data_IF_246491496300
#
_entry.id   IF_246491496300
#
_cell.length_a   1.000
_cell.length_b   1.000
_cell.length_c   1.000
_cell.angle_alpha   90.00
_cell.angle_beta   90.00
_cell.angle_gamma   90.00
#
_symmetry.space_group_name_H-M   'P 1'
#
loop_
_entity.id
_entity.type
_entity.pdbx_description
1 polymer ?
2 polymer ?
3 water ?
#
# COMPACT_ATOMS: atom_id res chain seq x y z
N UNK A 24 15.21 7.16 -6.68
CA UNK A 24 15.59 6.33 -5.55
C UNK A 24 15.78 4.85 -5.97
N UNK A 25 16.70 4.14 -5.30
CA UNK A 25 16.92 2.73 -5.64
C UNK A 25 15.71 1.90 -5.26
N UNK A 26 15.45 0.80 -5.99
CA UNK A 26 14.29 -0.05 -5.65
C UNK A 26 14.44 -0.71 -4.28
N UNK A 27 13.30 -1.00 -3.67
CA UNK A 27 13.27 -1.77 -2.43
C UNK A 27 13.66 -3.22 -2.68
N UNK A 28 14.37 -3.84 -1.74
CA UNK A 28 14.82 -5.21 -1.92
C UNK A 28 14.21 -6.12 -0.86
N UNK A 29 13.95 -7.37 -1.25
CA UNK A 29 13.47 -8.39 -0.34
C UNK A 29 14.07 -9.74 -0.72
N UNK A 30 14.30 -10.56 0.28
CA UNK A 30 14.70 -11.96 0.12
C UNK A 30 13.57 -12.86 0.63
N UNK A 31 13.17 -13.83 -0.19
CA UNK A 31 11.97 -14.64 0.04
C UNK A 31 12.37 -16.11 0.05
N UNK A 32 12.19 -16.77 1.19
CA UNK A 32 12.45 -18.19 1.33
C UNK A 32 11.15 -18.89 1.71
N UNK A 33 10.76 -19.89 0.93
CA UNK A 33 9.63 -20.76 1.25
C UNK A 33 10.17 -22.14 1.61
N UNK A 34 9.95 -22.58 2.85
CA UNK A 34 10.31 -23.91 3.32
C UNK A 34 9.02 -24.65 3.68
N UNK A 35 8.95 -25.96 3.40
CA UNK A 35 7.71 -26.67 3.65
C UNK A 35 7.70 -27.21 5.08
N UNK A 36 6.58 -27.84 5.46
CA UNK A 36 6.40 -28.36 6.82
C UNK A 36 7.47 -29.38 7.22
N UNK A 37 8.20 -29.94 6.25
CA UNK A 37 9.26 -30.90 6.53
C UNK A 37 10.65 -30.27 6.58
N UNK A 38 10.81 -29.05 6.06
CA UNK A 38 12.09 -28.35 6.09
C UNK A 38 12.71 -28.13 4.73
N UNK A 39 12.10 -28.62 3.67
CA UNK A 39 12.68 -28.56 2.33
C UNK A 39 12.50 -27.15 1.78
N UNK A 40 13.59 -26.52 1.34
CA UNK A 40 13.47 -25.24 0.68
C UNK A 40 12.72 -25.46 -0.64
N UNK A 41 11.56 -24.81 -0.77
CA UNK A 41 10.80 -24.83 -2.00
C UNK A 41 11.12 -23.61 -2.86
N UNK A 42 11.68 -22.56 -2.26
CA UNK A 42 11.92 -21.34 -3.01
C UNK A 42 12.87 -20.43 -2.23
N UNK A 43 13.87 -19.90 -2.93
CA UNK A 43 14.69 -18.83 -2.39
C UNK A 43 15.09 -17.95 -3.54
N UNK A 44 14.70 -16.68 -3.45
CA UNK A 44 14.86 -15.72 -4.53
C UNK A 44 14.95 -14.33 -3.92
N UNK A 45 15.50 -13.41 -4.72
CA UNK A 45 15.65 -12.02 -4.31
C UNK A 45 14.73 -11.18 -5.19
N UNK A 46 14.20 -10.11 -4.61
CA UNK A 46 13.10 -9.38 -5.22
C UNK A 46 13.40 -7.89 -5.14
N UNK A 47 12.74 -7.13 -6.01
CA UNK A 47 12.84 -5.68 -6.07
C UNK A 47 11.48 -5.10 -6.42
N UNK A 48 11.18 -3.93 -5.87
CA UNK A 48 9.95 -3.26 -6.26
C UNK A 48 10.14 -2.61 -7.64
N UNK A 49 9.09 -1.96 -8.14
CA UNK A 49 9.16 -1.20 -9.37
C UNK A 49 9.14 -2.04 -10.64
N UNK A 50 9.05 -1.34 -11.78
CA UNK A 50 8.97 -1.94 -13.11
C UNK A 50 7.84 -2.96 -13.18
N UNK A 51 6.62 -2.46 -13.28
CA UNK A 51 5.42 -3.28 -13.35
C UNK A 51 5.45 -4.23 -14.53
N UNK A 52 5.24 -5.52 -14.26
CA UNK A 52 5.03 -6.49 -15.34
C UNK A 52 3.65 -6.32 -15.96
N UNK A 53 3.47 -6.90 -17.15
CA UNK A 53 2.16 -6.82 -17.81
C UNK A 53 1.14 -7.66 -17.06
N UNK A 54 1.55 -8.81 -16.52
CA UNK A 54 0.63 -9.55 -15.65
C UNK A 54 0.13 -8.66 -14.52
N UNK A 55 1.05 -7.90 -13.90
CA UNK A 55 0.67 -6.94 -12.86
C UNK A 55 -0.25 -5.87 -13.43
N UNK A 56 0.15 -5.27 -14.56
CA UNK A 56 -0.62 -4.19 -15.17
C UNK A 56 -2.07 -4.58 -15.41
N UNK A 57 -2.33 -5.87 -15.71
CA UNK A 57 -3.69 -6.30 -16.02
C UNK A 57 -4.60 -6.29 -14.80
N UNK A 58 -4.06 -6.11 -13.60
CA UNK A 58 -4.87 -6.10 -12.40
C UNK A 58 -5.75 -4.86 -12.30
N UNK A 59 -5.49 -3.83 -13.11
CA UNK A 59 -6.20 -2.58 -13.00
C UNK A 59 -5.62 -1.68 -11.91
N UNK A 60 -5.85 -0.38 -12.07
CA UNK A 60 -5.46 0.59 -11.06
C UNK A 60 -6.55 0.72 -9.99
N UNK A 61 -6.19 0.79 -8.68
CA UNK A 61 -4.82 0.93 -8.14
C UNK A 61 -4.15 -0.38 -7.77
N UNK A 62 -4.84 -1.51 -7.93
CA UNK A 62 -4.30 -2.79 -7.47
C UNK A 62 -2.96 -3.13 -8.13
N UNK A 63 -2.76 -2.66 -9.37
CA UNK A 63 -1.55 -3.05 -10.08
C UNK A 63 -0.33 -2.31 -9.56
N UNK A 64 -0.48 -1.04 -9.20
CA UNK A 64 0.61 -0.34 -8.54
C UNK A 64 0.86 -0.94 -7.16
N UNK A 65 -0.22 -1.18 -6.41
CA UNK A 65 -0.11 -1.79 -5.09
C UNK A 65 0.60 -3.14 -5.15
N UNK A 66 0.54 -3.82 -6.32
CA UNK A 66 1.11 -5.15 -6.48
C UNK A 66 2.61 -5.14 -6.75
N UNK A 67 3.22 -3.99 -7.04
CA UNK A 67 4.66 -3.91 -7.34
C UNK A 67 5.53 -3.68 -6.10
N UNK A 68 4.93 -3.65 -4.91
CA UNK A 68 5.70 -3.69 -3.66
C UNK A 68 6.29 -5.07 -3.48
N UNK A 69 7.49 -5.12 -2.88
CA UNK A 69 8.20 -6.37 -2.68
C UNK A 69 7.35 -7.40 -1.93
N UNK A 70 6.66 -6.98 -0.86
CA UNK A 70 5.90 -7.96 -0.08
C UNK A 70 4.77 -8.54 -0.91
N UNK A 71 4.03 -7.68 -1.63
CA UNK A 71 2.93 -8.15 -2.47
C UNK A 71 3.44 -9.10 -3.55
N UNK A 72 4.55 -8.73 -4.21
CA UNK A 72 5.17 -9.61 -5.19
C UNK A 72 5.53 -10.95 -4.58
N UNK A 73 6.12 -10.94 -3.39
CA UNK A 73 6.48 -12.19 -2.72
C UNK A 73 5.25 -13.09 -2.54
N UNK A 74 4.15 -12.53 -2.03
CA UNK A 74 2.96 -13.34 -1.85
C UNK A 74 2.40 -13.87 -3.16
N UNK A 75 2.73 -13.24 -4.28
CA UNK A 75 2.29 -13.73 -5.59
C UNK A 75 3.35 -14.57 -6.29
N UNK A 76 4.56 -14.67 -5.73
CA UNK A 76 5.61 -15.51 -6.29
C UNK A 76 5.18 -16.95 -6.41
N UNK A 77 4.96 -17.61 -5.27
CA UNK A 77 4.75 -19.03 -5.24
C UNK A 77 3.51 -19.32 -4.39
N UNK A 78 2.70 -20.28 -4.86
CA UNK A 78 1.58 -20.77 -4.07
C UNK A 78 2.10 -21.51 -2.84
N UNK A 79 1.44 -21.31 -1.71
CA UNK A 79 1.81 -22.00 -0.48
C UNK A 79 0.86 -23.13 -0.19
N UNK A 80 1.44 -24.23 0.28
CA UNK A 80 0.69 -25.35 0.81
C UNK A 80 0.62 -25.24 2.31
N UNK A 81 -0.43 -25.85 2.87
CA UNK A 81 -0.60 -25.96 4.30
C UNK A 81 0.68 -26.41 4.98
N UNK A 82 1.11 -25.65 5.98
CA UNK A 82 2.32 -25.94 6.72
C UNK A 82 3.55 -25.26 6.20
N UNK A 83 3.49 -24.63 5.03
CA UNK A 83 4.66 -23.91 4.55
C UNK A 83 4.92 -22.68 5.42
N UNK A 84 6.17 -22.22 5.39
CA UNK A 84 6.56 -20.94 5.95
C UNK A 84 7.18 -20.12 4.84
N UNK A 85 6.58 -18.96 4.55
CA UNK A 85 7.18 -17.98 3.64
C UNK A 85 7.84 -16.90 4.49
N UNK A 86 9.16 -16.87 4.46
CA UNK A 86 9.96 -15.84 5.10
C UNK A 86 10.30 -14.75 4.08
N UNK A 87 9.91 -13.50 4.39
CA UNK A 87 10.13 -12.34 3.52
C UNK A 87 10.97 -11.36 4.31
N UNK A 88 12.25 -11.27 3.97
CA UNK A 88 13.18 -10.33 4.64
C UNK A 88 13.29 -9.09 3.76
N UNK A 89 12.62 -8.02 4.17
CA UNK A 89 12.63 -6.77 3.46
C UNK A 89 13.41 -5.72 4.21
N UNK A 90 13.26 -4.46 3.76
CA UNK A 90 14.10 -3.37 4.23
C UNK A 90 13.36 -2.33 5.05
N UNK A 91 12.05 -2.18 4.85
CA UNK A 91 11.24 -1.18 5.50
C UNK A 91 10.14 -1.87 6.32
N UNK A 92 9.68 -1.18 7.36
CA UNK A 92 8.50 -1.66 8.08
C UNK A 92 7.37 -1.91 7.08
N UNK A 93 6.54 -2.93 7.29
CA UNK A 93 5.61 -3.35 6.23
C UNK A 93 4.47 -2.34 6.03
N UNK A 94 4.21 -2.01 4.78
CA UNK A 94 3.20 -1.05 4.46
C UNK A 94 1.81 -1.64 4.70
N UNK A 95 0.79 -0.80 4.85
CA UNK A 95 -0.57 -1.35 5.10
C UNK A 95 -1.05 -2.38 4.10
N UNK A 96 -1.02 -2.09 2.79
CA UNK A 96 -1.47 -3.09 1.82
C UNK A 96 -0.51 -4.28 1.75
N UNK A 97 0.77 -4.04 2.06
CA UNK A 97 1.75 -5.14 2.17
C UNK A 97 1.39 -6.09 3.31
N UNK A 98 1.04 -5.54 4.46
CA UNK A 98 0.64 -6.37 5.60
C UNK A 98 -0.56 -7.22 5.25
N UNK A 99 -1.54 -6.63 4.58
CA UNK A 99 -2.74 -7.35 4.27
C UNK A 99 -2.50 -8.45 3.26
N UNK A 100 -1.60 -8.21 2.32
CA UNK A 100 -1.22 -9.26 1.37
C UNK A 100 -0.62 -10.45 2.10
N UNK A 101 0.27 -10.19 3.06
CA UNK A 101 0.95 -11.29 3.75
C UNK A 101 -0.01 -12.00 4.69
N UNK A 102 -0.91 -11.25 5.35
CA UNK A 102 -1.95 -11.88 6.16
C UNK A 102 -2.86 -12.74 5.30
N UNK A 103 -3.43 -12.16 4.24
CA UNK A 103 -4.35 -12.90 3.39
C UNK A 103 -3.67 -14.15 2.83
N UNK A 104 -2.41 -13.98 2.40
CA UNK A 104 -1.64 -15.11 1.91
C UNK A 104 -1.56 -16.22 2.95
N UNK A 105 -1.32 -15.86 4.21
CA UNK A 105 -1.20 -16.89 5.24
C UNK A 105 -2.54 -17.55 5.53
N UNK A 106 -3.61 -16.75 5.59
CA UNK A 106 -4.93 -17.27 5.93
C UNK A 106 -5.50 -18.10 4.80
N UNK A 107 -5.38 -17.62 3.56
CA UNK A 107 -5.84 -18.39 2.42
C UNK A 107 -5.05 -19.68 2.21
N UNK A 108 -3.78 -19.73 2.60
CA UNK A 108 -2.95 -20.90 2.35
C UNK A 108 -2.91 -21.88 3.50
N UNK A 109 -3.39 -21.47 4.68
CA UNK A 109 -3.15 -22.26 5.87
C UNK A 109 -1.69 -22.47 6.15
N UNK A 110 -0.89 -21.39 6.05
CA UNK A 110 0.55 -21.43 6.18
C UNK A 110 0.99 -20.25 7.05
N UNK A 111 2.29 -20.22 7.37
CA UNK A 111 2.89 -19.14 8.13
C UNK A 111 3.64 -18.20 7.17
N UNK A 112 3.44 -16.89 7.35
CA UNK A 112 4.17 -15.86 6.61
C UNK A 112 4.85 -14.94 7.62
N UNK A 113 6.16 -14.75 7.46
CA UNK A 113 7.00 -14.00 8.37
C UNK A 113 7.65 -12.86 7.60
N UNK A 114 7.62 -11.65 8.17
CA UNK A 114 8.26 -10.50 7.56
C UNK A 114 9.25 -9.90 8.55
N UNK A 115 10.45 -9.61 8.07
CA UNK A 115 11.46 -8.93 8.87
C UNK A 115 11.94 -7.68 8.14
N UNK A 116 12.55 -6.76 8.89
CA UNK A 116 13.10 -5.53 8.35
C UNK A 116 14.03 -4.92 9.40
N UNK A 117 15.06 -4.20 8.99
CA UNK A 117 15.97 -3.60 9.98
C UNK A 117 15.34 -2.38 10.62
N UNK A 118 15.50 -2.28 11.93
CA UNK A 118 15.04 -1.11 12.68
C UNK A 118 15.80 -1.09 14.01
N UNK A 119 16.35 0.08 14.36
CA UNK A 119 17.13 0.25 15.59
C UNK A 119 18.26 -0.77 15.69
N UNK A 120 18.95 -0.99 14.58
CA UNK A 120 20.11 -1.87 14.57
C UNK A 120 19.78 -3.32 14.70
N UNK A 121 18.51 -3.70 14.53
CA UNK A 121 18.04 -5.07 14.62
C UNK A 121 17.17 -5.40 13.43
N UNK A 122 16.93 -6.70 13.24
CA UNK A 122 15.86 -7.18 12.39
C UNK A 122 14.59 -7.37 13.22
N UNK A 123 13.56 -6.57 12.93
CA UNK A 123 12.25 -6.69 13.55
C UNK A 123 11.42 -7.73 12.79
N UNK A 124 10.34 -8.20 13.41
CA UNK A 124 9.62 -9.37 12.91
C UNK A 124 8.10 -9.21 13.06
N UNK A 125 7.34 -9.65 12.05
CA UNK A 125 5.91 -9.86 12.13
C UNK A 125 5.58 -11.20 11.50
N UNK A 126 4.63 -11.93 12.10
CA UNK A 126 4.19 -13.23 11.59
C UNK A 126 2.68 -13.23 11.46
N UNK A 127 2.19 -13.96 10.46
CA UNK A 127 0.78 -14.28 10.32
C UNK A 127 0.65 -15.77 10.03
N UNK A 128 -0.34 -16.41 10.63
CA UNK A 128 -0.54 -17.85 10.42
C UNK A 128 -2.01 -18.12 10.19
N UNK A 129 -2.33 -18.77 9.07
CA UNK A 129 -3.64 -19.31 8.89
C UNK A 129 -3.79 -20.61 9.68
N UNK A 130 -4.93 -20.72 10.37
CA UNK A 130 -5.28 -21.96 11.07
C UNK A 130 -6.39 -22.68 10.32
N UNK A 131 -6.12 -23.86 9.72
CA UNK A 131 -7.09 -24.60 8.88
C UNK A 131 -8.34 -25.10 9.62
N UNK B 2 6.90 29.71 8.37
CA UNK B 2 6.98 29.48 6.92
C UNK B 2 5.57 29.23 6.35
N UNK B 3 5.34 29.63 5.10
CA UNK B 3 4.15 29.16 4.40
C UNK B 3 4.28 27.67 4.12
N UNK B 4 3.13 26.98 4.04
CA UNK B 4 3.15 25.56 3.74
C UNK B 4 3.59 25.34 2.29
N UNK B 5 4.51 24.39 2.10
CA UNK B 5 5.16 24.15 0.81
C UNK B 5 4.32 23.19 -0.03
N UNK B 6 3.92 23.63 -1.23
CA UNK B 6 3.19 22.76 -2.14
C UNK B 6 4.17 21.85 -2.87
N UNK B 7 4.04 20.53 -2.67
CA UNK B 7 4.94 19.57 -3.31
C UNK B 7 4.49 19.21 -4.72
N UNK B 8 3.19 19.24 -4.97
CA UNK B 8 2.61 18.77 -6.22
C UNK B 8 1.20 19.33 -6.32
N UNK B 9 0.75 19.57 -7.55
CA UNK B 9 -0.58 20.11 -7.84
C UNK B 9 -1.09 19.45 -9.12
N UNK B 10 -1.97 18.48 -8.97
CA UNK B 10 -2.34 17.54 -10.02
C UNK B 10 -3.85 17.54 -10.20
N UNK B 11 -4.31 17.33 -11.46
CA UNK B 11 -5.72 17.18 -11.80
C UNK B 11 -6.10 15.72 -11.69
N UNK B 12 -7.25 15.46 -11.09
CA UNK B 12 -7.69 14.10 -10.79
C UNK B 12 -9.01 13.85 -11.51
N UNK B 13 -9.03 12.79 -12.32
CA UNK B 13 -10.22 12.37 -13.07
C UNK B 13 -10.99 11.24 -12.38
N UNK B 14 -10.32 10.42 -11.58
CA UNK B 14 -10.95 9.29 -10.91
C UNK B 14 -10.51 9.20 -9.45
N UNK B 15 -11.47 9.07 -8.57
CA UNK B 15 -11.23 8.72 -7.17
C UNK B 15 -11.97 7.43 -6.88
N UNK B 16 -11.25 6.45 -6.36
CA UNK B 16 -11.81 5.16 -6.01
C UNK B 16 -11.59 4.89 -4.53
N UNK B 17 -12.48 4.11 -3.93
CA UNK B 17 -12.33 3.68 -2.56
C UNK B 17 -12.68 2.21 -2.47
N UNK B 18 -11.77 1.41 -1.90
CA UNK B 18 -12.08 0.02 -1.58
C UNK B 18 -11.49 -0.35 -0.22
N UNK B 19 -12.02 -1.40 0.37
CA UNK B 19 -11.36 -2.10 1.47
C UNK B 19 -11.12 -3.52 0.98
N UNK B 20 -9.87 -3.87 0.77
CA UNK B 20 -9.46 -5.17 0.26
C UNK B 20 -8.26 -5.64 1.08
N UNK B 21 -8.26 -6.93 1.40
CA UNK B 21 -7.14 -7.58 2.08
C UNK B 21 -6.68 -6.77 3.29
N UNK B 22 -7.62 -6.42 4.16
CA UNK B 22 -7.31 -5.73 5.43
C UNK B 22 -6.73 -4.34 5.22
N UNK B 23 -7.06 -3.69 4.10
CA UNK B 23 -6.48 -2.39 3.78
C UNK B 23 -7.53 -1.49 3.14
N UNK B 24 -7.77 -0.34 3.75
CA UNK B 24 -8.56 0.71 3.14
C UNK B 24 -7.72 1.39 2.07
N UNK B 25 -8.31 1.66 0.91
CA UNK B 25 -7.57 2.13 -0.25
C UNK B 25 -8.33 3.28 -0.87
N UNK B 26 -7.70 4.44 -0.95
CA UNK B 26 -8.30 5.61 -1.56
C UNK B 26 -7.33 6.14 -2.60
N UNK B 27 -7.72 6.08 -3.87
CA UNK B 27 -6.81 6.36 -4.97
C UNK B 27 -7.32 7.56 -5.77
N UNK B 28 -6.36 8.36 -6.24
CA UNK B 28 -6.58 9.59 -7.00
C UNK B 28 -5.77 9.48 -8.30
N UNK B 29 -6.45 9.28 -9.43
CA UNK B 29 -5.78 9.00 -10.69
C UNK B 29 -5.98 10.15 -11.67
N UNK B 30 -4.94 10.46 -12.44
CA UNK B 30 -5.05 11.56 -13.40
C UNK B 30 -5.89 11.18 -14.61
N UNK B 31 -6.09 9.89 -14.83
CA UNK B 31 -6.94 9.41 -15.91
C UNK B 31 -7.53 8.06 -15.50
N UNK B 32 -8.32 7.49 -16.40
CA UNK B 32 -9.04 6.26 -16.10
C UNK B 32 -8.38 5.04 -16.74
N UNK B 33 -7.12 5.17 -17.16
CA UNK B 33 -6.41 4.08 -17.79
C UNK B 33 -5.73 3.18 -16.75
N UNK B 34 -5.24 2.03 -17.22
CA UNK B 34 -4.66 1.05 -16.30
C UNK B 34 -3.46 1.60 -15.56
N UNK B 35 -2.72 2.50 -16.20
CA UNK B 35 -1.49 3.07 -15.67
C UNK B 35 -1.57 4.59 -15.76
N UNK B 36 -2.34 5.24 -14.89
CA UNK B 36 -2.51 6.69 -15.01
C UNK B 36 -1.17 7.40 -14.95
N UNK B 37 -1.11 8.57 -15.58
CA UNK B 37 0.16 9.27 -15.69
C UNK B 37 0.63 9.76 -14.32
N UNK B 38 -0.31 10.20 -13.48
CA UNK B 38 0.01 10.75 -12.17
C UNK B 38 -1.02 10.26 -11.16
N UNK B 39 -0.56 9.80 -9.99
CA UNK B 39 -1.50 9.32 -8.97
C UNK B 39 -0.96 9.50 -7.55
N UNK B 40 -1.91 9.56 -6.61
CA UNK B 40 -1.64 9.35 -5.19
C UNK B 40 -2.58 8.26 -4.68
N UNK B 41 -2.06 7.41 -3.81
CA UNK B 41 -2.87 6.41 -3.13
C UNK B 41 -2.68 6.58 -1.62
N UNK B 42 -3.79 6.64 -0.90
CA UNK B 42 -3.80 6.61 0.56
C UNK B 42 -4.23 5.23 0.99
N UNK B 43 -3.56 4.68 2.00
CA UNK B 43 -3.97 3.39 2.56
C UNK B 43 -3.80 3.36 4.08
N UNK B 44 -4.64 2.56 4.73
CA UNK B 44 -4.56 2.30 6.15
C UNK B 44 -5.14 0.90 6.42
N UNK B 45 -4.52 0.17 7.34
CA UNK B 45 -5.02 -1.14 7.76
C UNK B 45 -6.42 -1.03 8.35
N UNK B 46 -7.20 -2.08 8.15
CA UNK B 46 -8.48 -2.25 8.80
C UNK B 46 -8.48 -3.57 9.57
N UNK B 47 -9.33 -3.66 10.59
CA UNK B 47 -9.32 -4.88 11.41
C UNK B 47 -9.98 -6.06 10.73
N UNK B 48 -10.75 -5.84 9.65
CA UNK B 48 -11.40 -6.93 8.95
C UNK B 48 -11.04 -6.88 7.49
N UNK B 49 -11.19 -8.03 6.81
CA UNK B 49 -10.62 -8.18 5.47
C UNK B 49 -11.22 -7.19 4.48
N UNK B 50 -12.53 -6.94 4.56
CA UNK B 50 -13.21 -6.05 3.63
C UNK B 50 -13.99 -4.97 4.38
N UNK B 51 -13.67 -4.73 5.65
CA UNK B 51 -14.38 -3.77 6.48
C UNK B 51 -13.69 -3.58 7.81
N UNK B 52 -14.44 -3.33 8.88
CA UNK B 52 -13.79 -3.16 10.17
C UNK B 52 -13.19 -1.78 10.40
N UNK B 53 -12.30 -1.71 11.37
CA UNK B 53 -11.87 -0.47 11.99
C UNK B 53 -10.56 -0.01 11.35
N UNK B 54 -10.49 1.17 10.73
CA UNK B 54 -9.20 1.73 10.34
C UNK B 54 -8.23 1.79 11.51
N UNK B 55 -7.02 1.33 11.27
CA UNK B 55 -6.08 0.95 12.32
C UNK B 55 -4.67 1.30 11.85
N UNK B 56 -3.82 1.73 12.79
CA UNK B 56 -2.41 1.92 12.46
C UNK B 56 -2.13 3.25 11.76
N UNK B 57 -0.90 3.35 11.29
CA UNK B 57 -0.46 4.58 10.63
C UNK B 57 -0.96 4.64 9.19
N UNK B 58 -1.41 5.83 8.80
CA UNK B 58 -1.88 6.03 7.46
C UNK B 58 -0.68 6.21 6.53
N UNK B 59 -0.84 5.77 5.29
CA UNK B 59 0.26 5.63 4.37
C UNK B 59 -0.12 6.25 3.04
N UNK B 60 0.88 6.88 2.38
CA UNK B 60 0.71 7.64 1.16
C UNK B 60 1.76 7.25 0.13
N UNK B 61 1.35 7.22 -1.13
CA UNK B 61 2.11 6.57 -2.19
C UNK B 61 1.86 7.33 -3.49
N UNK B 62 2.89 7.39 -4.34
CA UNK B 62 2.78 8.12 -5.60
C UNK B 62 3.85 7.64 -6.58
N UNK B 63 3.56 7.81 -7.88
CA UNK B 63 4.54 7.53 -8.92
C UNK B 63 5.42 8.73 -9.24
N UNK B 64 4.98 9.94 -8.88
CA UNK B 64 5.76 11.15 -9.13
C UNK B 64 7.05 11.13 -8.34
N UNK B 65 8.12 11.63 -8.96
CA UNK B 65 9.44 11.70 -8.31
C UNK B 65 9.43 12.92 -7.40
N UNK B 66 9.02 12.70 -6.16
CA UNK B 66 9.04 13.78 -5.19
C UNK B 66 9.23 13.20 -3.79
N UNK B 67 10.05 13.87 -2.99
CA UNK B 67 10.42 13.36 -1.68
C UNK B 67 9.39 13.82 -0.65
N UNK B 68 8.95 12.87 0.14
CA UNK B 68 8.06 13.12 1.26
C UNK B 68 8.08 11.87 2.10
N UNK B 69 7.83 12.04 3.38
CA UNK B 69 7.67 10.91 4.29
C UNK B 69 6.42 10.14 3.90
N UNK B 70 6.52 8.87 3.52
CA UNK B 70 5.30 8.10 3.24
C UNK B 70 4.34 8.04 4.43
N UNK B 71 4.82 8.14 5.67
CA UNK B 71 3.98 8.14 6.86
C UNK B 71 3.66 9.55 7.35
N UNK B 72 3.86 10.56 6.50
CA UNK B 72 3.76 11.93 6.95
C UNK B 72 2.39 12.57 6.93
N UNK B 73 1.36 11.91 6.39
CA UNK B 73 0.02 12.50 6.34
C UNK B 73 -0.45 12.86 7.73
N UNK B 74 -0.84 14.12 7.90
CA UNK B 74 -1.40 14.62 9.16
C UNK B 74 -2.85 14.99 9.05
N UNK B 75 -3.36 15.24 7.84
CA UNK B 75 -4.76 15.56 7.68
C UNK B 75 -5.05 15.99 6.26
N UNK B 76 -6.16 16.69 6.12
CA UNK B 76 -6.60 17.12 4.81
C UNK B 76 -7.38 18.41 4.96
N UNK B 77 -7.47 19.15 3.85
CA UNK B 77 -8.30 20.34 3.78
C UNK B 77 -9.02 20.35 2.45
N UNK B 78 -10.27 20.77 2.47
CA UNK B 78 -10.97 20.99 1.22
C UNK B 78 -10.77 22.45 0.82
N UNK B 79 -10.46 22.69 -0.46
CA UNK B 79 -10.20 24.00 -1.04
C UNK B 79 -11.02 24.19 -2.30
N UNK B 80 -11.35 25.42 -2.62
CA UNK B 80 -12.01 25.65 -3.89
C UNK B 80 -10.96 25.79 -4.98
N UNK B 81 -11.26 25.32 -6.21
CA UNK B 81 -12.49 24.66 -6.67
C UNK B 81 -12.43 23.14 -6.64
N UNK B 82 -13.21 22.46 -5.78
CA UNK B 82 -13.26 20.99 -5.76
C UNK B 82 -11.86 20.39 -5.54
N UNK B 83 -11.12 20.95 -4.57
CA UNK B 83 -9.75 20.55 -4.29
C UNK B 83 -9.65 19.82 -2.96
N UNK B 84 -8.93 18.69 -2.96
CA UNK B 84 -8.49 18.03 -1.73
C UNK B 84 -7.02 18.39 -1.53
N UNK B 85 -6.70 19.00 -0.39
CA UNK B 85 -5.32 19.27 0.00
C UNK B 85 -4.90 18.25 1.07
N UNK B 86 -3.92 17.41 0.73
CA UNK B 86 -3.39 16.42 1.65
C UNK B 86 -2.21 17.06 2.38
N UNK B 87 -2.28 17.12 3.71
CA UNK B 87 -1.24 17.73 4.52
C UNK B 87 -0.19 16.68 4.88
N UNK B 88 1.07 16.94 4.54
CA UNK B 88 2.14 15.99 4.77
C UNK B 88 3.20 16.67 5.64
N UNK B 89 3.61 15.99 6.69
CA UNK B 89 4.52 16.71 7.57
C UNK B 89 5.97 16.52 7.13
N UNK B 90 6.82 17.53 7.38
CA UNK B 90 6.52 18.84 7.99
C UNK B 90 6.09 19.96 7.03
N UNK B 91 4.93 20.59 7.27
CA UNK B 91 4.55 21.83 6.60
C UNK B 91 4.45 21.70 5.08
N UNK B 92 4.20 20.50 4.56
CA UNK B 92 4.01 20.29 3.13
C UNK B 92 2.55 20.00 2.83
N UNK B 93 2.22 20.07 1.54
CA UNK B 93 0.92 19.59 1.11
C UNK B 93 0.95 19.26 -0.38
N UNK B 94 -0.05 18.49 -0.78
CA UNK B 94 -0.26 18.06 -2.14
C UNK B 94 -1.69 18.42 -2.51
N UNK B 95 -1.87 19.15 -3.60
CA UNK B 95 -3.18 19.61 -4.01
C UNK B 95 -3.72 18.68 -5.08
N UNK B 96 -4.90 18.15 -4.86
CA UNK B 96 -5.52 17.20 -5.76
C UNK B 96 -6.80 17.88 -6.23
N UNK B 97 -6.77 18.41 -7.45
CA UNK B 97 -7.91 19.13 -8.01
C UNK B 97 -8.82 18.13 -8.71
N UNK B 98 -9.98 17.90 -8.11
CA UNK B 98 -10.91 16.92 -8.62
C UNK B 98 -11.74 17.57 -9.71
N UNK B 99 -11.75 16.95 -10.89
CA UNK B 99 -12.66 17.36 -11.96
C UNK B 99 -14.08 17.37 -11.41
N UNK B 100 -14.95 18.16 -12.06
CA UNK B 100 -16.19 18.61 -11.43
C UNK B 100 -17.17 17.48 -11.17
N UNK B 101 -17.13 16.42 -12.00
CA UNK B 101 -18.01 15.27 -11.82
C UNK B 101 -17.91 14.66 -10.43
N UNK B 102 -16.73 14.70 -9.82
CA UNK B 102 -16.47 13.97 -8.59
C UNK B 102 -17.12 14.67 -7.41
N UNK B 103 -17.96 13.94 -6.67
CA UNK B 103 -18.60 14.44 -5.46
C UNK B 103 -17.56 14.56 -4.37
N UNK B 104 -17.15 15.79 -4.07
CA UNK B 104 -16.05 15.98 -3.13
C UNK B 104 -16.46 15.64 -1.71
N UNK B 105 -17.76 15.72 -1.40
CA UNK B 105 -18.23 15.33 -0.07
C UNK B 105 -18.17 13.82 0.11
N UNK B 106 -18.36 13.05 -0.96
CA UNK B 106 -18.17 11.60 -0.89
C UNK B 106 -16.69 11.26 -0.72
N UNK B 107 -15.81 12.00 -1.39
CA UNK B 107 -14.38 11.83 -1.16
C UNK B 107 -14.04 12.20 0.29
N UNK B 108 -14.65 13.27 0.81
CA UNK B 108 -14.36 13.68 2.19
C UNK B 108 -14.80 12.63 3.19
N UNK B 109 -15.93 11.97 2.95
CA UNK B 109 -16.39 10.95 3.90
C UNK B 109 -15.41 9.79 3.98
N UNK B 110 -14.82 9.41 2.85
CA UNK B 110 -13.80 8.38 2.86
C UNK B 110 -12.57 8.85 3.63
N UNK B 111 -12.25 10.14 3.53
CA UNK B 111 -11.11 10.67 4.24
C UNK B 111 -11.35 10.69 5.74
N UNK B 112 -12.58 11.01 6.16
CA UNK B 112 -12.94 10.98 7.58
C UNK B 112 -12.85 9.57 8.14
N UNK B 113 -13.20 8.59 7.31
CA UNK B 113 -13.02 7.20 7.64
C UNK B 113 -11.54 6.88 7.83
N UNK B 114 -10.71 7.24 6.84
CA UNK B 114 -9.30 6.89 6.87
C UNK B 114 -8.58 7.49 8.07
N UNK B 115 -8.95 8.70 8.48
CA UNK B 115 -8.28 9.40 9.57
C UNK B 115 -8.96 9.21 10.92
N UNK B 116 -10.02 8.41 10.99
CA UNK B 116 -10.75 8.23 12.24
C UNK B 116 -9.88 7.54 13.30
N UNK B 117 -9.63 8.23 14.42
CA UNK B 117 -8.79 7.67 15.48
C UNK B 117 -7.47 7.09 14.92
#
# INVERSE_FOLDING_TARGET
MGSSHHHHHHSQDPGWKFSNGKRRPPHKATVTVTDKNGVVKHKSNLVSGNMTEAEKKLGFPNNSLATHTENRATRLIDLNQGDTMLIEGQYRPCPRCKGAMRVKAEESGAKVIYTWPEDGDLKKREWEGTPCDKK
MTKSKMLSNIVIQEVKFAIEDYCAILSFASDSYEVPEQYFIITRSTTERSGGIPEGDIYLESNLFLDFNPYGLSGYLLSEPNCVDLLIEPNNYVRLRLIEKIDILEVENHLKFLFDN
#
